data_IF_279986701021
#
_entry.id   IF_279986701021
#
_cell.length_a   1.000
_cell.length_b   1.000
_cell.length_c   1.000
_cell.angle_alpha   90.00
_cell.angle_beta   90.00
_cell.angle_gamma   90.00
#
_symmetry.space_group_name_H-M   'P 1'
#
loop_
_entity.id
_entity.type
_entity.pdbx_description
1 polymer ?
#
# COMPACT_ATOMS: atom_id res chain seq x y z
N UNK A 1 61.16 -126.64 -26.47
CA UNK A 1 60.11 -126.03 -26.24
C UNK A 1 60.50 -124.38 -25.89
N UNK A 2 60.51 -123.28 -26.30
CA UNK A 2 60.57 -121.97 -25.93
C UNK A 2 59.65 -120.99 -25.69
N UNK A 3 58.58 -121.36 -26.37
CA UNK A 3 57.20 -120.41 -26.25
C UNK A 3 56.77 -120.67 -25.17
N UNK A 4 57.36 -120.75 -24.31
CA UNK A 4 56.45 -120.29 -22.89
C UNK A 4 56.85 -118.82 -22.12
N UNK A 5 58.14 -118.43 -22.49
CA UNK A 5 59.01 -117.73 -21.49
C UNK A 5 58.46 -116.47 -22.63
N UNK A 6 58.85 -116.28 -23.45
CA UNK A 6 58.12 -115.26 -24.28
C UNK A 6 56.67 -114.53 -24.08
N UNK A 7 55.75 -115.25 -23.68
CA UNK A 7 54.75 -114.97 -23.20
C UNK A 7 54.34 -114.25 -21.98
N UNK A 8 55.15 -114.79 -21.47
CA UNK A 8 55.71 -113.84 -19.64
C UNK A 8 55.83 -112.19 -20.36
N UNK A 9 56.67 -112.18 -20.77
CA UNK A 9 57.40 -110.93 -21.27
C UNK A 9 56.46 -110.28 -21.61
N UNK A 10 55.38 -110.80 -22.88
CA UNK A 10 54.37 -109.93 -23.53
C UNK A 10 53.57 -109.56 -22.23
N UNK A 11 52.76 -110.33 -21.53
CA UNK A 11 52.20 -110.46 -20.59
C UNK A 11 52.50 -109.38 -19.75
N UNK A 12 54.15 -108.85 -18.84
CA UNK A 12 54.50 -107.74 -17.80
C UNK A 12 54.78 -106.35 -18.69
N UNK A 13 54.50 -106.35 -20.08
CA UNK A 13 55.02 -105.21 -20.95
C UNK A 13 53.47 -104.91 -20.91
N UNK A 14 52.08 -105.66 -21.34
CA UNK A 14 50.86 -105.88 -21.37
C UNK A 14 50.66 -104.60 -19.72
N UNK A 15 50.76 -105.17 -18.91
CA UNK A 15 50.74 -104.57 -17.21
C UNK A 15 51.23 -103.22 -17.02
N UNK A 16 52.68 -103.21 -17.75
CA UNK A 16 53.32 -102.11 -17.85
C UNK A 16 52.35 -100.96 -18.64
N UNK A 17 51.97 -101.23 -19.44
CA UNK A 17 50.90 -100.51 -20.53
C UNK A 17 49.61 -99.83 -20.21
N UNK A 18 48.89 -101.13 -19.78
CA UNK A 18 48.01 -100.29 -18.66
C UNK A 18 48.30 -99.62 -17.74
N UNK A 19 48.86 -99.63 -16.48
CA UNK A 19 49.41 -98.97 -15.68
C UNK A 19 49.70 -97.37 -16.53
N UNK A 20 50.52 -97.36 -16.92
CA UNK A 20 51.05 -96.22 -18.11
C UNK A 20 49.70 -95.64 -18.57
N UNK A 21 48.92 -96.04 -18.98
CA UNK A 21 47.46 -95.49 -19.57
C UNK A 21 46.79 -94.73 -18.51
N UNK A 22 46.66 -95.73 -17.42
CA UNK A 22 45.96 -95.38 -16.14
C UNK A 22 46.27 -94.12 -15.78
N UNK A 23 47.72 -93.84 -15.60
CA UNK A 23 48.52 -92.55 -15.21
C UNK A 23 48.20 -91.44 -15.62
N UNK A 24 48.49 -91.78 -17.35
CA UNK A 24 47.93 -90.98 -18.45
C UNK A 24 46.61 -90.13 -18.19
N UNK A 25 45.63 -91.27 -18.00
CA UNK A 25 44.28 -90.51 -17.47
C UNK A 25 44.18 -89.63 -16.53
N UNK A 26 44.48 -90.65 -15.44
CA UNK A 26 44.42 -89.77 -13.95
C UNK A 26 45.32 -87.91 -14.13
N UNK A 27 46.42 -88.16 -14.82
CA UNK A 27 46.94 -86.90 -15.22
C UNK A 27 46.10 -85.81 -16.21
N UNK A 28 45.90 -86.40 -17.00
CA UNK A 28 45.05 -85.64 -17.96
C UNK A 28 44.20 -84.89 -17.14
N UNK A 29 43.21 -86.05 -16.53
CA UNK A 29 42.05 -85.42 -15.39
C UNK A 29 42.53 -84.20 -14.19
N UNK A 30 43.57 -84.00 -13.83
CA UNK A 30 44.35 -83.42 -13.24
C UNK A 30 44.55 -81.91 -13.81
N UNK A 31 44.93 -82.06 -15.06
CA UNK A 31 45.23 -81.56 -15.97
C UNK A 31 43.75 -80.19 -16.45
N UNK A 32 42.88 -81.36 -16.53
CA UNK A 32 41.46 -80.60 -16.63
C UNK A 32 41.05 -79.66 -15.69
N UNK A 33 40.84 -80.05 -14.41
CA UNK A 33 40.62 -79.71 -13.22
C UNK A 33 41.34 -78.15 -12.76
N UNK A 34 43.14 -78.28 -13.46
CA UNK A 34 43.75 -77.07 -12.96
C UNK A 34 43.03 -75.70 -14.40
N UNK A 35 42.56 -76.51 -15.50
CA UNK A 35 42.52 -75.43 -16.54
C UNK A 35 41.38 -74.99 -15.81
N UNK A 36 39.79 -75.67 -15.28
CA UNK A 36 38.65 -75.04 -14.48
C UNK A 36 38.74 -74.20 -13.78
N UNK A 37 40.15 -74.20 -13.10
CA UNK A 37 40.57 -73.66 -11.72
C UNK A 37 41.26 -72.02 -12.17
N UNK A 38 41.91 -72.11 -13.28
CA UNK A 38 42.58 -70.87 -14.34
C UNK A 38 41.20 -69.91 -14.66
N UNK A 39 40.50 -70.74 -14.67
CA UNK A 39 39.17 -69.79 -15.35
C UNK A 39 38.43 -69.09 -14.23
N UNK A 40 38.42 -69.48 -13.14
CA UNK A 40 38.19 -68.99 -11.99
C UNK A 40 38.97 -67.66 -11.33
N UNK A 41 39.93 -67.79 -12.33
CA UNK A 41 40.90 -66.48 -11.94
C UNK A 41 40.40 -65.54 -12.75
N UNK A 42 39.88 -65.83 -14.12
CA UNK A 42 39.05 -64.24 -14.24
C UNK A 42 38.50 -63.43 -13.40
N UNK A 43 37.45 -64.39 -13.07
CA UNK A 43 36.37 -64.06 -11.70
C UNK A 43 36.92 -62.84 -10.95
N UNK A 44 38.69 -63.47 -10.08
CA UNK A 44 38.90 -62.83 -9.50
C UNK A 44 39.51 -61.75 -10.02
N UNK A 45 40.00 -60.98 -11.02
CA UNK A 45 39.93 -60.31 -11.54
C UNK A 45 38.69 -59.21 -11.85
N UNK A 46 37.82 -59.15 -12.10
CA UNK A 46 36.64 -58.72 -12.21
C UNK A 46 36.11 -58.62 -10.66
N UNK A 47 36.16 -59.22 -9.66
CA UNK A 47 35.67 -58.97 -8.21
C UNK A 47 37.17 -57.39 -7.83
N UNK A 48 38.24 -58.03 -8.29
CA UNK A 48 39.76 -57.07 -7.91
C UNK A 48 39.39 -55.27 -8.55
N UNK A 49 38.41 -55.42 -9.66
CA UNK A 49 37.88 -53.88 -10.13
C UNK A 49 36.60 -53.56 -9.50
N UNK A 50 35.24 -54.43 -9.24
CA UNK A 50 34.15 -54.11 -8.77
C UNK A 50 34.87 -53.71 -6.80
N UNK A 51 35.68 -53.98 -6.76
CA UNK A 51 36.59 -54.00 -5.23
C UNK A 51 37.20 -52.27 -5.03
N UNK A 52 37.78 -51.59 -6.10
CA UNK A 52 38.46 -50.87 -6.34
C UNK A 52 37.44 -49.81 -6.81
N UNK A 53 36.18 -50.17 -7.51
CA UNK A 53 34.93 -49.30 -7.64
C UNK A 53 34.00 -48.64 -6.39
N UNK A 54 33.99 -50.31 -5.69
CA UNK A 54 33.86 -49.58 -3.78
C UNK A 54 34.55 -48.88 -3.39
N UNK A 55 35.78 -49.23 -3.31
CA UNK A 55 36.38 -47.81 -2.28
C UNK A 55 36.77 -47.13 -2.70
N UNK A 56 36.36 -46.44 -4.55
CA UNK A 56 36.63 -45.04 -4.59
C UNK A 56 34.74 -44.52 -3.91
N UNK A 57 33.91 -45.46 -3.80
CA UNK A 57 32.28 -44.86 -3.32
C UNK A 57 32.70 -44.63 -2.00
N UNK A 58 33.39 -45.58 -1.26
CA UNK A 58 33.29 -45.24 0.16
C UNK A 58 34.28 -44.43 0.81
N UNK A 59 35.37 -44.07 -0.30
CA UNK A 59 35.37 -42.46 -0.28
C UNK A 59 34.48 -40.92 -0.12
N UNK A 60 33.46 -41.31 -1.02
CA UNK A 60 32.26 -40.28 -0.51
C UNK A 60 31.36 -40.67 1.11
N UNK A 61 31.98 -41.72 1.14
CA UNK A 61 31.59 -41.89 2.86
C UNK A 61 32.29 -40.73 4.28
N UNK A 62 33.92 -40.97 3.58
CA UNK A 62 34.33 -40.01 4.24
C UNK A 62 33.62 -38.46 4.49
N UNK A 63 32.92 -37.93 3.44
CA UNK A 63 32.67 -36.68 3.26
C UNK A 63 31.85 -36.39 4.13
N UNK A 64 31.12 -37.68 4.55
CA UNK A 64 29.32 -37.24 5.74
C UNK A 64 29.91 -36.30 6.66
N UNK A 65 30.91 -36.89 7.66
CA UNK A 65 31.15 -35.98 8.66
C UNK A 65 31.00 -34.31 8.70
N UNK A 66 31.76 -34.07 7.28
CA UNK A 66 32.01 -32.51 7.30
C UNK A 66 31.19 -32.18 6.77
N UNK A 67 30.08 -32.82 6.00
CA UNK A 67 28.42 -32.52 5.63
C UNK A 67 27.29 -32.38 6.45
N UNK A 68 27.67 -33.06 7.77
CA UNK A 68 26.98 -32.95 9.31
C UNK A 68 27.31 -31.88 9.50
N UNK A 69 28.60 -31.33 9.92
CA UNK A 69 28.48 -30.02 10.26
C UNK A 69 28.40 -29.00 9.72
N UNK A 70 28.54 -28.93 8.39
CA UNK A 70 27.65 -27.67 7.42
C UNK A 70 25.89 -27.79 7.48
N UNK A 71 25.45 -28.69 7.85
CA UNK A 71 23.90 -29.08 8.11
C UNK A 71 24.08 -28.30 9.53
N UNK A 72 24.86 -28.84 10.60
CA UNK A 72 24.68 -28.20 12.47
C UNK A 72 24.78 -26.69 12.23
N UNK A 73 25.50 -26.14 11.13
CA UNK A 73 26.01 -25.19 11.51
C UNK A 73 24.80 -23.92 10.44
N UNK A 74 24.22 -24.62 9.68
CA UNK A 74 23.15 -23.93 9.02
C UNK A 74 22.26 -23.74 9.90
N UNK A 75 21.87 -25.22 10.32
CA UNK A 75 20.47 -25.05 11.33
C UNK A 75 20.76 -24.10 12.25
N UNK A 76 21.51 -24.03 12.98
CA UNK A 76 22.22 -23.13 13.73
C UNK A 76 22.24 -21.61 13.41
N UNK A 77 22.71 -21.28 12.56
CA UNK A 77 22.42 -20.00 11.47
C UNK A 77 20.66 -19.90 11.43
N UNK A 78 19.61 -20.31 11.05
CA UNK A 78 18.83 -20.64 10.59
C UNK A 78 17.79 -20.42 12.07
N UNK A 79 18.40 -20.78 13.10
CA UNK A 79 17.65 -20.41 14.52
C UNK A 79 17.50 -18.99 14.92
N UNK A 80 19.12 -18.29 14.46
CA UNK A 80 19.34 -17.22 15.15
C UNK A 80 18.53 -16.25 14.16
N UNK A 81 18.78 -16.51 13.17
CA UNK A 81 17.78 -15.48 12.32
C UNK A 81 16.36 -15.54 12.42
N UNK A 82 15.59 -16.57 13.22
CA UNK A 82 14.42 -17.13 13.44
C UNK A 82 14.47 -16.10 14.31
N UNK A 83 15.24 -16.58 15.62
CA UNK A 83 14.90 -15.61 16.72
C UNK A 83 14.90 -13.96 16.26
N UNK A 84 15.89 -13.88 15.70
CA UNK A 84 15.54 -11.95 15.37
C UNK A 84 14.52 -12.02 15.04
N UNK A 85 13.76 -12.42 14.11
CA UNK A 85 12.83 -12.28 12.97
C UNK A 85 11.69 -11.99 14.25
N UNK A 86 11.75 -13.02 14.98
CA UNK A 86 10.69 -13.27 16.38
C UNK A 86 10.69 -12.48 17.11
N UNK A 87 11.81 -11.95 17.27
CA UNK A 87 11.73 -9.88 18.01
C UNK A 87 11.80 -9.35 17.40
N UNK A 88 11.66 -8.91 16.34
CA UNK A 88 11.28 -8.09 15.64
C UNK A 88 10.09 -7.78 15.30
N UNK A 89 9.30 -8.58 15.28
CA UNK A 89 7.62 -9.37 15.05
C UNK A 89 7.10 -8.79 16.51
N UNK A 90 7.60 -9.03 17.35
CA UNK A 90 6.85 -8.85 18.90
C UNK A 90 7.21 -7.17 19.32
N UNK A 91 8.49 -6.59 18.83
CA UNK A 91 8.50 -5.21 19.21
C UNK A 91 7.51 -4.45 18.18
N UNK A 92 6.96 -4.64 16.56
CA UNK A 92 5.82 -4.20 16.20
C UNK A 92 4.95 -4.18 16.45
N UNK A 93 4.86 -5.18 16.73
CA UNK A 93 3.38 -5.71 17.48
C UNK A 93 3.03 -4.83 18.99
N UNK A 94 4.08 -4.37 19.52
CA UNK A 94 3.94 -3.46 20.90
C UNK A 94 3.73 -2.46 20.65
N UNK A 95 4.42 -2.15 19.17
CA UNK A 95 3.98 -0.21 18.90
C UNK A 95 3.00 -0.31 18.34
N UNK A 96 2.48 -1.73 17.77
CA UNK A 96 0.85 -1.06 17.04
C UNK A 96 -0.30 -0.96 18.03
N UNK A 97 -0.02 -2.09 19.90
CA UNK A 97 -0.86 -1.85 20.07
C UNK A 97 -0.41 -0.84 21.10
N UNK A 98 0.55 0.12 21.16
CA UNK A 98 0.16 1.72 21.51
C UNK A 98 -0.08 2.54 20.88
N UNK A 99 0.03 2.30 19.27
CA UNK A 99 -0.53 2.83 18.34
C UNK A 99 -2.33 2.82 18.40
N UNK A 100 -2.37 1.97 18.66
CA UNK A 100 -3.87 1.42 18.84
C UNK A 100 -4.34 2.19 19.90
N UNK A 101 -4.10 2.35 21.45
CA UNK A 101 -4.28 2.45 22.54
C UNK A 101 -4.08 4.49 22.38
N UNK A 102 -3.55 4.84 21.76
CA UNK A 102 -3.48 6.22 21.59
C UNK A 102 -4.91 6.47 20.30
N UNK A 103 -4.83 5.81 19.78
CA UNK A 103 -6.31 6.39 18.48
C UNK A 103 -7.65 5.68 19.61
N UNK A 104 -7.57 5.09 20.12
CA UNK A 104 -9.06 5.05 21.21
C UNK A 104 -8.86 6.17 21.99
N UNK A 105 -8.03 6.66 22.85
CA UNK A 105 -7.85 7.93 23.43
C UNK A 105 -8.36 9.15 22.45
N UNK A 106 -7.80 9.03 21.25
CA UNK A 106 -7.88 10.05 20.37
C UNK A 106 -9.72 9.96 19.93
N UNK A 107 -10.15 8.91 19.92
CA UNK A 107 -11.26 8.51 19.58
C UNK A 107 -12.65 9.07 20.59
N UNK A 108 -12.34 9.10 21.66
CA UNK A 108 -13.38 9.08 23.06
C UNK A 108 -13.59 10.28 23.02
N UNK A 109 -13.44 11.56 21.84
CA UNK A 109 -14.00 13.21 22.35
C UNK A 109 -15.24 12.89 21.10
N UNK A 110 -14.97 11.79 19.97
CA UNK A 110 -16.43 11.61 19.10
C UNK A 110 -17.63 11.08 19.52
N UNK A 111 -17.15 10.68 20.69
CA UNK A 111 -18.43 10.34 21.62
C UNK A 111 -19.17 11.58 21.44
N UNK A 112 -18.83 12.36 22.21
CA UNK A 112 -18.97 14.09 22.68
C UNK A 112 -20.17 14.73 21.19
N UNK A 113 -19.17 14.11 20.06
CA UNK A 113 -20.32 14.96 18.99
C UNK A 113 -21.88 14.48 18.97
N UNK A 114 -22.32 13.76 19.28
CA UNK A 114 -23.63 13.36 19.48
C UNK A 114 -24.38 14.43 20.63
N UNK A 115 -23.31 14.58 21.65
CA UNK A 115 -24.03 15.48 22.52
C UNK A 115 -23.95 16.84 21.87
N UNK A 116 -22.89 17.28 20.86
CA UNK A 116 -22.77 18.10 20.28
C UNK A 116 -24.18 18.60 19.28
N UNK A 117 -24.88 17.45 18.54
CA UNK A 117 -25.74 17.42 17.28
C UNK A 117 -26.79 17.72 18.34
N UNK A 118 -27.48 17.18 19.10
CA UNK A 118 -28.49 17.74 20.15
C UNK A 118 -28.45 18.82 20.64
N UNK A 119 -27.02 19.48 21.06
CA UNK A 119 -26.95 21.07 21.25
C UNK A 119 -27.46 21.81 19.88
N UNK A 120 -26.79 21.22 18.41
CA UNK A 120 -27.30 22.12 17.50
C UNK A 120 -28.94 22.22 16.98
N UNK A 121 -29.51 20.89 17.37
CA UNK A 121 -30.35 20.43 17.23
C UNK A 121 -31.81 21.78 18.12
N UNK A 122 -31.33 21.64 19.36
CA UNK A 122 -32.13 22.77 19.94
C UNK A 122 -31.88 23.76 19.36
N UNK A 123 -30.82 24.65 18.99
CA UNK A 123 -30.40 25.67 18.58
C UNK A 123 -31.57 26.41 17.66
N UNK A 124 -31.80 24.89 16.73
CA UNK A 124 -32.34 24.95 15.30
C UNK A 124 -33.81 25.10 15.80
N UNK A 125 -34.21 24.34 17.18
CA UNK A 125 -35.32 24.87 17.44
C UNK A 125 -35.98 26.63 18.03
N UNK A 126 -34.96 26.59 18.87
CA UNK A 126 -34.72 28.16 19.37
C UNK A 126 -35.18 29.28 18.46
N UNK A 127 -34.17 28.81 17.28
CA UNK A 127 -34.03 29.93 15.91
C UNK A 127 -35.52 30.00 15.31
N UNK A 128 -35.97 28.80 14.94
CA UNK A 128 -37.46 28.73 14.56
C UNK A 128 -38.41 29.04 15.49
N UNK A 129 -38.67 29.02 16.86
CA UNK A 129 -38.96 29.22 17.62
C UNK A 129 -39.59 31.08 17.67
N UNK A 130 -37.72 31.37 17.56
CA UNK A 130 -37.64 32.94 17.24
C UNK A 130 -38.16 33.44 16.24
N UNK A 131 -38.05 33.23 14.99
CA UNK A 131 -38.40 33.49 13.72
C UNK A 131 -39.99 33.57 13.63
N UNK A 132 -40.87 32.66 14.09
CA UNK A 132 -42.30 32.53 14.55
C UNK A 132 -43.01 33.15 15.50
N UNK A 133 -41.88 33.36 16.36
CA UNK A 133 -42.22 34.52 17.96
C UNK A 133 -42.85 35.34 17.03
N UNK A 134 -44.09 35.50 17.51
CA UNK A 134 -45.45 37.22 17.24
C UNK A 134 -44.18 38.55 17.66
N UNK A 135 -43.39 38.06 18.93
CA UNK A 135 -42.63 39.37 19.21
C UNK A 135 -41.75 39.86 18.11
N UNK A 136 -41.63 39.45 17.14
CA UNK A 136 -40.52 39.46 16.60
C UNK A 136 -41.37 40.43 15.44
N UNK A 137 -42.81 40.04 15.15
CA UNK A 137 -43.47 40.29 14.12
C UNK A 137 -44.00 41.85 15.06
N UNK A 138 -44.36 41.65 15.91
CA UNK A 138 -44.80 43.24 16.72
C UNK A 138 -43.53 43.99 16.78
N UNK A 139 -42.68 44.16 16.98
CA UNK A 139 -41.79 45.00 17.01
C UNK A 139 -41.64 45.52 15.35
N UNK A 140 -41.43 44.71 14.33
CA UNK A 140 -41.73 45.14 13.00
C UNK A 140 -42.82 46.12 12.73
N UNK A 141 -44.04 45.67 13.24
CA UNK A 141 -45.68 46.45 13.37
C UNK A 141 -45.45 47.83 13.88
N UNK A 142 -44.52 47.77 15.27
CA UNK A 142 -44.38 48.87 16.03
C UNK A 142 -42.98 49.65 15.36
N UNK A 143 -42.33 49.43 14.89
CA UNK A 143 -41.15 50.18 14.02
C UNK A 143 -42.39 51.02 12.94
N UNK A 144 -43.00 50.29 12.58
CA UNK A 144 -43.49 50.80 10.86
C UNK A 144 -44.58 51.89 11.69
N UNK A 145 -45.41 51.85 13.23
CA UNK A 145 -46.14 52.62 13.16
C UNK A 145 -45.35 53.70 13.42
N UNK A 146 -44.21 53.88 13.90
CA UNK A 146 -43.01 54.78 14.61
C UNK A 146 -42.86 55.80 13.07
N UNK A 147 -42.61 55.18 12.18
CA UNK A 147 -42.21 55.50 10.85
C UNK A 147 -43.51 56.25 10.30
N UNK A 148 -44.25 55.56 10.33
CA UNK A 148 -45.89 56.48 9.79
C UNK A 148 -45.95 57.50 10.67
N UNK A 149 -45.92 57.87 12.40
CA UNK A 149 -46.13 58.94 12.85
C UNK A 149 -45.05 59.93 13.17
N UNK A 150 -44.08 59.42 12.70
CA UNK A 150 -42.91 60.44 11.62
C UNK A 150 -43.29 60.84 10.67
N UNK A 151 -43.72 60.54 9.86
CA UNK A 151 -43.82 61.29 8.22
C UNK A 151 -45.03 61.70 8.95
N UNK A 152 -46.12 61.73 9.73
CA UNK A 152 -47.68 62.73 9.82
C UNK A 152 -47.01 63.68 10.26
N UNK A 153 -46.07 63.80 11.38
CA UNK A 153 -45.49 64.56 12.22
C UNK A 153 -44.45 65.77 11.63
N UNK A 154 -43.33 65.06 10.11
CA UNK A 154 -42.86 65.75 9.09
C UNK A 154 -43.82 66.59 8.17
N UNK A 155 -45.01 66.08 7.55
CA UNK A 155 -46.13 66.62 6.97
C UNK A 155 -46.79 67.89 7.27
N UNK A 156 -47.06 68.06 9.07
CA UNK A 156 -47.93 68.75 9.74
C UNK A 156 -46.69 69.89 9.98
N UNK A 157 -45.67 69.85 10.46
CA UNK A 157 -44.74 70.53 10.50
C UNK A 157 -44.59 71.57 9.23
N UNK A 158 -44.36 70.94 8.09
CA UNK A 158 -44.25 71.24 6.68
C UNK A 158 -45.56 72.54 6.68
N UNK A 159 -46.89 71.54 6.58
CA UNK A 159 -48.04 72.77 6.44
C UNK A 159 -48.02 73.84 7.89
N UNK A 160 -47.52 73.69 8.92
CA UNK A 160 -47.57 74.66 9.81
C UNK A 160 -46.12 75.70 9.38
N UNK A 161 -45.08 75.15 8.82
CA UNK A 161 -44.31 76.25 8.63
C UNK A 161 -45.30 76.91 7.00
N UNK A 162 -45.61 76.38 6.37
CA UNK A 162 -46.37 76.91 5.24
C UNK A 162 -47.32 78.18 5.87
N UNK A 163 -48.47 77.04 6.96
CA UNK A 163 -49.01 78.83 7.13
C UNK A 163 -48.68 79.63 8.53
N UNK A 164 -46.86 79.53 8.56
CA UNK A 164 -46.65 80.30 9.59
C UNK A 164 -46.37 81.20 8.45
N UNK A 165 -45.73 81.36 7.60
CA UNK A 165 -45.26 82.39 6.11
C UNK A 165 -46.16 82.84 5.87
N UNK A 166 -47.84 82.33 5.21
CA UNK A 166 -48.50 82.77 4.97
C UNK A 166 -49.36 84.18 5.96
N UNK A 167 -49.41 83.33 7.32
CA UNK A 167 -50.36 84.08 7.95
C UNK A 167 -49.30 85.35 8.54
N UNK A 168 -48.08 85.77 8.89
CA UNK A 168 -47.05 86.58 9.07
C UNK A 168 -47.25 87.43 7.61
N UNK A 169 -47.45 87.07 6.69
CA UNK A 169 -47.37 87.84 5.28
C UNK A 169 -48.93 89.16 5.15
N UNK A 170 -50.26 87.65 5.66
CA UNK A 170 -51.34 88.35 6.10
C UNK A 170 -51.48 89.32 7.63
N UNK A 171 -50.67 88.92 8.35
CA UNK A 171 -50.36 89.86 9.35
C UNK A 171 -50.09 91.16 9.55
N UNK A 172 -48.78 91.15 8.65
CA UNK A 172 -48.02 92.39 8.55
C UNK A 172 -48.73 93.14 7.77
N UNK A 173 -49.56 92.47 6.49
CA UNK A 173 -50.54 93.63 5.84
C UNK A 173 -51.70 94.30 6.70
N UNK A 174 -52.10 93.47 7.58
CA UNK A 174 -53.16 93.80 8.71
C UNK A 174 -53.18 94.60 9.76
N UNK A 175 -51.90 94.61 9.95
CA UNK A 175 -50.82 95.51 11.04
C UNK A 175 -50.67 97.02 10.62
N UNK A 176 -50.48 96.83 9.26
CA UNK A 176 -50.72 98.14 8.12
C UNK A 176 -51.46 98.92 8.20
N UNK A 177 -52.82 98.34 8.50
CA UNK A 177 -54.33 98.88 8.22
C UNK A 177 -54.78 99.30 9.51
N UNK A 178 -54.43 98.93 10.87
CA UNK A 178 -54.92 99.32 11.56
C UNK A 178 -54.78 100.86 12.48
N UNK A 179 -55.70 101.71 12.93
CA UNK A 179 -55.25 102.81 13.45
C UNK A 179 -55.74 103.12 15.09
N UNK A 180 -56.19 102.29 15.46
CA UNK A 180 -56.33 102.46 17.21
C UNK A 180 -55.84 100.77 18.16
N UNK A 181 -55.37 101.90 19.12
CA UNK A 181 -54.09 100.94 20.02
C UNK A 181 -55.39 99.60 20.59
N UNK A 182 -57.08 99.81 20.38
CA UNK A 182 -57.97 98.50 21.29
C UNK A 182 -58.01 97.58 20.18
N UNK A 183 -57.69 97.83 18.84
CA UNK A 183 -58.06 96.86 17.79
C UNK A 183 -57.15 96.14 17.97
N UNK A 184 -55.59 97.06 18.12
CA UNK A 184 -54.31 96.06 17.80
C UNK A 184 -54.15 94.68 19.51
N UNK A 185 -54.85 95.59 20.51
CA UNK A 185 -54.65 94.32 21.54
C UNK A 185 -55.40 93.25 21.40
N UNK A 186 -56.93 93.54 21.05
CA UNK A 186 -57.70 92.43 21.20
C UNK A 186 -57.57 91.59 19.35
N UNK A 187 -56.74 92.28 18.77
CA UNK A 187 -55.86 91.21 17.87
C UNK A 187 -55.09 90.19 18.42
N UNK A 188 -53.76 91.12 18.89
CA UNK A 188 -52.97 90.21 19.83
C UNK A 188 -53.21 88.92 20.63
N UNK A 189 -54.35 89.50 21.52
CA UNK A 189 -55.07 88.40 22.46
C UNK A 189 -55.63 87.35 21.62
N UNK A 190 -56.10 87.43 20.31
CA UNK A 190 -56.64 86.14 19.52
C UNK A 190 -55.24 85.60 19.04
N UNK A 191 -54.44 86.11 18.40
CA UNK A 191 -53.16 85.42 17.77
C UNK A 191 -52.50 84.55 18.59
N UNK A 192 -52.32 85.29 20.12
CA UNK A 192 -52.00 84.74 21.13
C UNK A 192 -52.34 83.06 21.55
N UNK A 193 -53.76 83.05 21.22
CA UNK A 193 -54.83 82.47 22.02
C UNK A 193 -54.26 80.95 21.06
N UNK A 194 -54.58 81.08 19.35
CA UNK A 194 -54.15 80.44 18.54
C UNK A 194 -52.96 80.15 18.49
N UNK A 195 -52.39 80.37 19.04
CA UNK A 195 -50.62 79.93 18.89
C UNK A 195 -50.35 79.18 19.92
N UNK A 196 -51.17 79.63 20.84
CA UNK A 196 -51.02 78.67 22.54
C UNK A 196 -51.91 76.89 22.54
N UNK A 197 -52.94 77.01 21.11
CA UNK A 197 -53.44 76.02 21.32
C UNK A 197 -53.03 75.07 20.19
N UNK A 198 -52.48 75.98 18.83
CA UNK A 198 -51.32 74.85 18.20
C UNK A 198 -50.31 74.44 19.04
N UNK A 199 -49.54 75.08 19.83
CA UNK A 199 -48.67 74.72 20.64
C UNK A 199 -49.10 73.76 21.57
N UNK A 200 -49.91 73.42 22.15
CA UNK A 200 -50.53 72.52 23.09
C UNK A 200 -50.81 71.02 22.18
N UNK A 201 -51.26 71.17 20.91
CA UNK A 201 -51.67 70.02 19.98
C UNK A 201 -50.23 69.43 19.68
N UNK A 202 -49.06 70.30 19.34
CA UNK A 202 -47.93 69.68 19.26
C UNK A 202 -46.94 69.27 20.61
N UNK A 203 -47.51 69.68 21.57
CA UNK A 203 -46.97 69.08 22.68
C UNK A 203 -47.42 67.73 23.33
N UNK A 204 -48.89 67.63 23.15
CA UNK A 204 -49.68 66.32 23.11
C UNK A 204 -48.80 65.39 22.40
N UNK A 205 -48.39 65.61 21.06
CA UNK A 205 -48.18 64.49 19.58
C UNK A 205 -46.58 64.34 20.33
N UNK A 206 -45.88 64.99 21.00
CA UNK A 206 -44.75 65.14 20.91
C UNK A 206 -44.45 64.06 22.65
N UNK A 207 -45.00 64.17 23.24
CA UNK A 207 -45.56 63.43 24.16
C UNK A 207 -46.32 61.79 24.15
N UNK A 208 -46.78 61.92 22.66
CA UNK A 208 -47.30 60.48 22.73
C UNK A 208 -46.11 59.89 21.77
N UNK A 209 -45.31 60.36 20.95
CA UNK A 209 -44.16 59.73 20.33
C UNK A 209 -43.21 59.63 21.31
N UNK A 210 -42.83 60.34 21.96
CA UNK A 210 -42.35 59.87 23.35
C UNK A 210 -42.44 58.72 24.23
N UNK A 211 -43.20 58.22 24.57
CA UNK A 211 -44.27 57.13 25.14
C UNK A 211 -43.78 55.78 24.32
N UNK A 212 -44.34 56.33 22.79
CA UNK A 212 -43.66 55.36 21.87
C UNK A 212 -42.60 54.86 21.47
N UNK A 213 -41.34 55.51 21.33
CA UNK A 213 -40.00 55.55 21.92
C UNK A 213 -39.40 54.85 23.13
N UNK A 214 -39.52 55.60 24.22
CA UNK A 214 -39.52 55.07 25.22
C UNK A 214 -40.11 53.36 25.73
N UNK A 215 -41.62 53.27 25.20
CA UNK A 215 -42.14 51.64 24.41
C UNK A 215 -40.98 50.73 24.04
N UNK A 216 -40.48 51.52 22.90
CA UNK A 216 -39.61 50.85 21.95
C UNK A 216 -37.97 50.95 22.30
N UNK A 217 -37.57 51.42 23.48
CA UNK A 217 -36.29 51.34 24.53
C UNK A 217 -36.34 50.23 25.23
N UNK A 218 -37.73 50.18 25.97
CA UNK A 218 -37.24 48.91 27.25
C UNK A 218 -37.99 47.92 26.06
N UNK A 219 -37.95 47.62 25.03
CA UNK A 219 -38.31 46.13 24.27
C UNK A 219 -37.00 46.02 23.66
N UNK A 220 -36.40 46.98 23.15
CA UNK A 220 -35.29 46.39 23.14
C UNK A 220 -34.00 46.03 23.55
N UNK A 221 -34.31 47.12 25.10
CA UNK A 221 -33.11 46.55 26.21
C UNK A 221 -33.64 44.89 26.69
N UNK A 222 -35.02 44.42 26.53
CA UNK A 222 -35.17 43.12 26.74
C UNK A 222 -34.81 42.39 25.78
N UNK A 223 -34.37 42.50 24.48
CA UNK A 223 -33.88 41.75 23.35
C UNK A 223 -32.19 42.05 23.53
N UNK A 224 -31.56 43.17 24.10
CA UNK A 224 -30.18 43.15 24.49
C UNK A 224 -30.17 42.30 25.55
N UNK A 225 -30.63 42.02 26.53
CA UNK A 225 -30.11 40.91 28.03
C UNK A 225 -30.71 39.73 27.14
N UNK A 226 -31.35 39.39 26.25
CA UNK A 226 -31.32 38.25 25.22
C UNK A 226 -30.90 37.71 24.27
N UNK A 227 -29.93 38.58 24.08
CA UNK A 227 -29.11 38.19 22.78
C UNK A 227 -28.16 37.66 23.36
N UNK A 228 -27.99 36.14 22.82
CA UNK A 228 -27.83 35.32 22.57
C UNK A 228 -26.32 35.26 21.67
N UNK A 229 -25.96 36.66 21.68
CA UNK A 229 -24.81 36.72 20.96
C UNK A 229 -23.44 36.29 21.88
N UNK A 230 -23.42 36.36 23.05
CA UNK A 230 -22.33 36.06 23.77
C UNK A 230 -22.30 34.55 23.98
N UNK A 231 -23.31 33.73 23.37
CA UNK A 231 -23.65 32.26 23.24
C UNK A 231 -23.26 31.58 22.17
N UNK A 232 -23.81 32.33 21.57
CA UNK A 232 -23.13 31.97 19.54
C UNK A 232 -21.57 32.57 19.15
N UNK A 233 -21.32 33.76 20.47
CA UNK A 233 -19.69 33.49 20.01
C UNK A 233 -19.26 32.66 20.76
N UNK A 234 -19.74 32.13 22.09
CA UNK A 234 -18.95 30.91 22.50
C UNK A 234 -18.75 29.66 21.56
N UNK A 235 -20.26 29.41 20.87
CA UNK A 235 -20.36 28.00 20.61
C UNK A 235 -19.53 28.42 19.09
N UNK A 236 -19.27 29.32 18.42
CA UNK A 236 -18.52 29.73 17.34
C UNK A 236 -16.67 29.40 17.70
N UNK A 237 -16.40 29.64 18.69
CA UNK A 237 -14.80 29.42 19.46
C UNK A 237 -15.12 28.10 19.40
N UNK A 238 -16.12 27.29 20.15
CA UNK A 238 -15.64 25.58 20.40
C UNK A 238 -15.86 24.83 18.89
N UNK A 239 -16.53 25.61 18.13
CA UNK A 239 -16.46 24.55 16.52
C UNK A 239 -15.54 25.19 15.87
N UNK A 240 -14.86 26.36 16.09
CA UNK A 240 -13.13 26.44 15.50
C UNK A 240 -12.11 26.10 16.14
N UNK A 241 -12.25 25.22 17.38
CA UNK A 241 -11.37 24.49 18.33
C UNK A 241 -11.49 23.12 17.16
N UNK A 242 -12.93 22.48 17.65
CA UNK A 242 -13.46 21.25 16.87
C UNK A 242 -12.58 21.00 15.60
N UNK A 243 -12.98 22.32 14.63
CA UNK A 243 -12.56 21.81 13.43
C UNK A 243 -11.02 21.77 13.78
N UNK A 244 -10.16 22.54 14.53
CA UNK A 244 -9.20 22.17 14.85
C UNK A 244 -8.30 20.70 14.72
N UNK A 245 -9.24 20.20 15.76
CA UNK A 245 -9.00 19.02 16.20
C UNK A 245 -9.24 17.39 15.28
N UNK A 246 -10.18 18.14 14.49
CA UNK A 246 -10.69 17.41 13.03
C UNK A 246 -9.55 17.32 12.53
N UNK A 247 -9.05 18.00 11.65
CA UNK A 247 -7.78 18.68 11.11
C UNK A 247 -6.76 17.92 11.19
N UNK A 248 -6.38 17.85 13.03
CA UNK A 248 -4.92 17.10 13.69
C UNK A 248 -5.76 15.48 13.32
N UNK A 249 -7.03 14.80 13.37
CA UNK A 249 -6.98 13.51 12.79
C UNK A 249 -7.18 13.07 11.38
N UNK A 250 -7.20 14.25 10.96
CA UNK A 250 -7.00 13.67 9.37
C UNK A 250 -5.53 13.54 8.97
N UNK A 251 -4.61 14.03 9.52
CA UNK A 251 -2.91 13.88 9.83
C UNK A 251 -3.03 12.65 10.32
N UNK A 252 -3.67 12.21 11.48
CA UNK A 252 -3.22 10.51 11.95
C UNK A 252 -4.25 9.26 10.92
N UNK A 253 -5.08 10.03 10.29
CA UNK A 253 -5.29 9.29 9.37
C UNK A 253 -4.36 8.95 7.68
N UNK A 254 -3.34 9.99 7.84
CA UNK A 254 -2.75 9.62 6.28
C UNK A 254 -1.58 9.11 7.23
N UNK A 255 -1.25 9.45 8.27
CA UNK A 255 -0.20 8.01 8.97
C UNK A 255 -0.61 6.73 9.37
N UNK A 256 -2.04 6.41 9.50
CA UNK A 256 -1.98 4.80 9.96
C UNK A 256 -2.75 4.55 7.85
N UNK A 257 -2.87 5.28 6.87
CA UNK A 257 -3.02 4.93 5.82
C UNK A 257 -1.47 4.73 5.01
N UNK A 258 -0.31 4.95 5.67
CA UNK A 258 1.04 4.81 5.66
C UNK A 258 1.03 3.62 5.97
N UNK A 259 1.08 3.64 7.52
CA UNK A 259 1.10 2.17 8.62
C UNK A 259 0.99 1.19 7.23
N UNK A 260 -0.43 1.20 6.92
CA UNK A 260 -1.32 0.24 6.53
C UNK A 260 -0.80 -0.11 4.87
N UNK A 261 -0.18 0.56 4.43
CA UNK A 261 1.00 0.44 3.04
C UNK A 261 1.77 -0.34 3.72
N UNK A 262 3.04 0.32 4.60
CA UNK A 262 4.06 -0.38 5.28
C UNK A 262 3.97 -1.93 5.57
N UNK A 263 2.50 -2.29 6.05
CA UNK A 263 2.25 -3.42 6.59
C UNK A 263 2.07 -4.42 5.47
N UNK A 264 0.82 -3.66 4.41
CA UNK A 264 0.84 -4.90 2.90
C UNK A 264 2.39 -5.01 2.53
N UNK A 265 3.47 -4.22 2.88
CA UNK A 265 4.23 -4.25 2.41
C UNK A 265 5.43 -5.60 2.92
N UNK A 266 5.31 -5.71 4.19
CA UNK A 266 5.87 -6.88 5.19
C UNK A 266 5.20 -7.74 4.66
N UNK A 267 4.27 -7.86 4.46
CA UNK A 267 2.86 -8.99 4.29
C UNK A 267 3.85 -9.42 2.81
N UNK A 268 3.81 -9.06 1.71
CA UNK A 268 4.60 -9.18 0.60
C UNK A 268 5.68 -9.49 0.83
N UNK A 269 6.69 -9.20 1.59
CA UNK A 269 7.96 -9.75 2.20
C UNK A 269 7.56 -11.47 2.05
N UNK A 270 7.12 -11.63 3.77
CA UNK A 270 6.46 -12.86 3.91
C UNK A 270 5.94 -13.34 3.30
N UNK A 271 5.15 -13.42 2.12
CA UNK A 271 4.95 -14.27 0.98
C UNK A 271 5.70 -14.59 0.11
N UNK A 272 6.48 -14.18 -0.17
CA UNK A 272 7.50 -14.10 -1.30
C UNK A 272 8.66 -15.17 -0.84
N UNK A 273 8.92 -14.98 0.69
CA UNK A 273 10.14 -16.04 1.56
C UNK A 273 9.14 -17.08 1.74
N UNK A 274 8.26 -16.92 1.78
CA UNK A 274 6.98 -18.47 2.05
C UNK A 274 7.55 -19.26 0.57
N UNK A 275 7.35 -18.48 -0.42
CA UNK A 275 7.32 -19.28 -1.44
C UNK A 275 8.71 -19.75 -2.11
N UNK A 276 9.65 -18.99 -1.60
CA UNK A 276 11.06 -18.87 -2.04
C UNK A 276 11.95 -20.25 -0.78
N UNK A 277 10.93 -20.81 0.40
CA UNK A 277 11.00 -21.99 1.24
C UNK A 277 10.74 -23.11 0.49
N UNK A 278 9.35 -22.92 0.19
CA UNK A 278 8.96 -23.81 -0.73
C UNK A 278 9.26 -24.28 -1.64
N UNK A 279 9.70 -23.56 -2.33
CA UNK A 279 11.23 -24.22 -3.70
C UNK A 279 12.09 -24.88 -3.10
N UNK A 280 12.74 -23.80 -2.43
CA UNK A 280 14.23 -25.03 -1.69
C UNK A 280 13.31 -26.22 -1.33
N UNK A 281 12.42 -26.51 -0.28
CA UNK A 281 11.74 -27.22 0.22
C UNK A 281 11.74 -28.48 -0.62
N UNK A 282 10.63 -28.00 -1.85
CA UNK A 282 10.11 -28.68 -3.28
C UNK A 282 11.70 -29.54 -3.81
N UNK A 283 13.30 -28.46 -4.15
CA UNK A 283 13.89 -29.17 -4.83
C UNK A 283 14.96 -30.06 -3.85
N UNK A 284 14.53 -29.76 -2.47
CA UNK A 284 15.05 -30.87 -1.72
C UNK A 284 14.54 -32.43 -1.91
N UNK A 285 13.19 -32.50 -1.81
CA UNK A 285 12.47 -33.41 -1.94
C UNK A 285 13.36 -34.14 -3.29
N UNK A 286 12.84 -33.35 -4.52
CA UNK A 286 13.51 -33.98 -5.80
C UNK A 286 14.72 -34.82 -5.34
N UNK A 287 16.05 -34.00 -4.85
CA UNK A 287 17.51 -34.46 -5.02
C UNK A 287 17.46 -35.85 -3.90
N UNK A 288 16.30 -35.53 -2.75
CA UNK A 288 16.31 -36.41 -1.80
C UNK A 288 15.75 -37.88 -2.60
N UNK A 289 14.30 -37.94 -3.53
CA UNK A 289 14.01 -38.62 -4.14
C UNK A 289 14.73 -39.15 -5.57
N UNK A 290 15.24 -38.37 -6.17
CA UNK A 290 16.89 -38.91 -7.21
C UNK A 290 17.79 -39.86 -6.24
N UNK A 291 17.99 -39.34 -5.01
CA UNK A 291 19.60 -40.09 -4.81
C UNK A 291 18.79 -41.27 -3.78
N UNK A 292 17.43 -42.13 -3.70
CA UNK A 292 16.86 -42.65 -3.26
C UNK A 292 16.53 -43.55 -4.29
N UNK A 293 16.32 -43.05 -5.69
CA UNK A 293 16.45 -43.55 -7.18
C UNK A 293 17.53 -44.79 -7.54
N UNK A 294 18.29 -43.66 -7.08
CA UNK A 294 19.81 -43.68 -7.31
C UNK A 294 20.43 -45.35 -6.30
N UNK A 295 19.77 -45.28 -5.07
CA UNK A 295 20.07 -46.77 -4.39
C UNK A 295 19.05 -47.40 -4.81
N UNK A 296 18.45 -47.04 -5.01
CA UNK A 296 17.37 -48.22 -5.77
C UNK A 296 17.86 -49.24 -6.82
N UNK A 297 18.44 -48.66 -7.53
CA UNK A 297 18.71 -48.78 -8.67
C UNK A 297 20.18 -49.36 -8.61
N UNK A 298 20.83 -48.86 -7.62
CA UNK A 298 22.07 -49.57 -7.32
C UNK A 298 21.92 -50.90 -6.56
N UNK A 299 20.58 -51.05 -5.71
CA UNK A 299 20.35 -52.10 -5.02
C UNK A 299 19.64 -53.57 -5.95
N UNK A 300 19.22 -52.89 -7.27
CA UNK A 300 18.89 -53.85 -7.98
C UNK A 300 19.53 -54.23 -9.21
N UNK A 301 20.20 -53.41 -9.22
CA UNK A 301 21.81 -53.95 -10.06
C UNK A 301 22.76 -54.85 -9.47
N UNK A 302 22.18 -55.30 -7.66
CA UNK A 302 23.12 -56.03 -7.03
C UNK A 302 22.23 -57.15 -6.79
N UNK A 303 21.53 -57.28 -7.65
CA UNK A 303 20.38 -58.67 -7.41
C UNK A 303 20.48 -58.84 -8.63
N UNK A 304 20.85 -58.66 -10.22
CA UNK A 304 20.65 -58.98 -11.73
C UNK A 304 22.40 -59.44 -12.22
N UNK A 305 22.72 -60.74 -12.01
CA UNK A 305 23.79 -61.42 -13.28
C UNK A 305 23.71 -60.92 -14.85
N UNK A 306 25.09 -60.67 -14.92
CA UNK A 306 25.00 -59.51 -16.67
C UNK A 306 24.63 -60.44 -17.59
N UNK A 307 23.92 -59.95 -18.01
CA UNK A 307 23.23 -60.61 -19.56
C UNK A 307 23.61 -59.39 -20.70
N UNK A 308 24.53 -60.41 -21.82
CA UNK A 308 24.67 -59.66 -22.95
C UNK A 308 23.61 -58.82 -23.46
N UNK A 309 24.64 -57.60 -23.91
CA UNK A 309 24.31 -56.45 -24.74
C UNK A 309 23.66 -57.05 -26.26
N UNK A 310 22.62 -56.60 -26.60
CA UNK A 310 21.91 -56.41 -27.65
C UNK A 310 21.39 -55.58 -28.67
N UNK A 311 22.06 -54.90 -29.65
CA UNK A 311 21.59 -53.24 -30.48
C UNK A 311 20.22 -53.51 -30.73
N UNK A 312 19.53 -52.48 -30.95
CA UNK A 312 18.24 -52.48 -31.98
C UNK A 312 17.73 -51.15 -32.54
N UNK A 313 18.07 -50.90 -33.12
CA UNK A 313 17.19 -49.45 -33.98
C UNK A 313 16.00 -48.43 -33.65
N UNK A 314 16.23 -47.00 -33.51
CA UNK A 314 14.51 -46.82 -34.15
C UNK A 314 13.23 -47.15 -34.07
N UNK A 315 12.32 -46.40 -33.17
CA UNK A 315 11.05 -46.18 -33.64
C UNK A 315 10.72 -44.58 -32.52
N UNK A 316 10.55 -43.53 -33.32
CA UNK A 316 9.99 -42.58 -32.58
C UNK A 316 8.26 -42.77 -32.13
N UNK A 317 7.67 -42.29 -31.43
CA UNK A 317 7.00 -40.81 -31.49
C UNK A 317 6.06 -39.86 -30.97
N UNK A 318 6.34 -38.64 -31.30
CA UNK A 318 5.37 -37.65 -31.17
C UNK A 318 5.63 -37.04 -28.90
N UNK A 319 6.74 -35.67 -29.51
CA UNK A 319 6.12 -34.46 -29.53
C UNK A 319 4.76 -34.14 -28.53
N UNK A 320 5.02 -33.63 -27.49
CA UNK A 320 4.34 -32.75 -26.72
C UNK A 320 5.27 -31.28 -26.52
N UNK A 321 4.38 -30.05 -26.57
CA UNK A 321 5.37 -29.12 -26.89
C UNK A 321 5.80 -28.59 -25.76
N UNK A 322 7.19 -28.30 -25.76
CA UNK A 322 7.83 -27.41 -25.22
C UNK A 322 8.18 -26.51 -26.25
N UNK A 323 7.28 -24.97 -25.54
CA UNK A 323 7.86 -23.87 -26.06
C UNK A 323 8.81 -23.99 -25.40
N UNK A 324 10.30 -23.68 -26.64
CA UNK A 324 11.33 -22.87 -26.49
C UNK A 324 10.92 -21.45 -26.42
N UNK A 325 11.08 -20.56 -25.13
CA UNK A 325 11.05 -19.10 -24.75
C UNK A 325 12.41 -19.00 -25.47
N UNK A 326 12.75 -17.97 -26.56
CA UNK A 326 14.02 -18.06 -27.27
C UNK A 326 14.66 -17.03 -26.50
N UNK A 327 15.81 -17.92 -26.40
CA UNK A 327 17.20 -16.62 -25.99
C UNK A 327 16.83 -15.27 -26.66
N UNK A 328 16.22 -14.00 -26.32
CA UNK A 328 16.05 -13.00 -27.05
C UNK A 328 17.53 -12.64 -27.26
N UNK A 329 18.47 -12.37 -28.56
CA UNK A 329 19.52 -11.39 -28.73
C UNK A 329 19.93 -10.61 -27.36
N UNK A 330 20.81 -10.94 -26.51
CA UNK A 330 21.84 -10.21 -25.73
C UNK A 330 21.87 -8.63 -26.32
N UNK A 331 20.96 -7.98 -26.39
CA UNK A 331 21.50 -6.82 -26.86
C UNK A 331 22.81 -5.62 -26.14
N UNK A 332 23.86 -5.60 -27.21
CA UNK A 332 25.47 -4.44 -25.83
C UNK A 332 24.35 -3.48 -25.23
N UNK A 333 24.34 -4.00 -24.02
CA UNK A 333 23.70 -2.63 -23.10
C UNK A 333 24.83 -2.25 -22.33
N UNK A 334 24.60 -1.00 -22.05
CA UNK A 334 25.89 -0.03 -21.90
C UNK A 334 26.13 -0.63 -20.13
N UNK A 335 27.32 -0.43 -19.65
CA UNK A 335 27.80 -1.24 -17.94
C UNK A 335 27.99 0.25 -16.82
N UNK A 336 27.89 1.41 -17.38
CA UNK A 336 27.95 2.42 -16.15
C UNK A 336 26.25 2.87 -15.96
N UNK A 337 26.14 3.29 -15.18
CA UNK A 337 24.44 3.78 -14.25
C UNK A 337 23.70 4.93 -15.31
N UNK A 338 24.53 5.75 -15.86
CA UNK A 338 24.02 7.05 -16.38
C UNK A 338 23.65 6.52 -17.76
N UNK A 339 24.29 5.70 -18.28
CA UNK A 339 24.07 4.83 -19.79
C UNK A 339 23.26 4.30 -19.65
N UNK A 340 23.17 3.17 -18.56
CA UNK A 340 21.64 2.74 -18.72
C UNK A 340 20.57 3.37 -18.49
N UNK A 341 20.30 4.16 -17.29
CA UNK A 341 18.98 5.39 -17.18
C UNK A 341 19.10 6.76 -18.61
N UNK A 342 19.82 6.44 -19.61
CA UNK A 342 20.04 7.06 -20.43
C UNK A 342 18.89 6.51 -21.71
N UNK A 343 19.67 5.07 -21.76
CA UNK A 343 19.14 3.89 -22.54
C UNK A 343 17.36 3.71 -22.28
N UNK A 344 17.02 3.81 -20.70
CA UNK A 344 15.87 3.88 -20.83
C UNK A 344 14.91 4.96 -21.20
N UNK A 345 15.45 5.90 -21.25
CA UNK A 345 14.71 7.92 -21.43
C UNK A 345 14.67 7.22 -23.09
N UNK A 346 15.78 6.91 -23.69
CA UNK A 346 15.66 7.36 -25.53
C UNK A 346 15.14 5.95 -25.90
N UNK A 347 14.54 4.75 -25.25
CA UNK A 347 13.27 4.19 -24.95
C UNK A 347 11.55 3.96 -24.74
N UNK A 348 11.88 5.37 -24.01
CA UNK A 348 10.34 5.88 -23.94
C UNK A 348 9.48 6.59 -24.80
N UNK A 349 9.55 5.75 -25.94
CA UNK A 349 8.61 6.19 -27.23
C UNK A 349 6.94 6.13 -27.19
N UNK A 350 6.12 6.48 -27.76
CA UNK A 350 4.88 5.96 -28.03
C UNK A 350 4.39 4.55 -29.37
N UNK A 351 5.43 4.65 -30.33
CA UNK A 351 5.83 3.56 -31.00
C UNK A 351 6.32 2.26 -30.09
N UNK A 352 6.79 2.40 -28.87
CA UNK A 352 7.25 1.06 -28.11
C UNK A 352 6.17 0.50 -27.20
N UNK A 353 5.91 -0.96 -27.34
CA UNK A 353 5.24 -2.43 -26.90
C UNK A 353 5.42 -1.91 -25.57
N UNK A 354 4.61 -1.54 -24.34
CA UNK A 354 4.65 -2.04 -22.94
C UNK A 354 5.22 -2.71 -22.24
N UNK A 355 5.43 -4.23 -23.22
CA UNK A 355 5.39 -5.29 -22.98
C UNK A 355 7.49 -5.23 -22.93
N UNK A 356 7.81 -4.22 -24.35
CA UNK A 356 9.09 -4.23 -24.75
C UNK A 356 9.67 -2.96 -23.50
N UNK A 357 9.21 -2.20 -23.19
CA UNK A 357 9.50 -1.43 -22.69
C UNK A 357 9.50 -2.09 -20.89
N UNK A 358 8.68 -3.04 -20.56
CA UNK A 358 8.73 -3.77 -19.72
C UNK A 358 9.73 -4.57 -19.18
N UNK A 359 10.20 -5.23 -20.42
CA UNK A 359 11.47 -5.95 -20.35
C UNK A 359 12.86 -5.57 -20.41
N UNK A 360 13.02 -3.85 -20.76
CA UNK A 360 13.86 -2.98 -20.63
C UNK A 360 13.84 -2.17 -19.38
N UNK A 361 13.11 -2.31 -18.65
CA UNK A 361 12.73 -1.61 -17.20
C UNK A 361 13.98 -2.73 -16.48
N UNK A 362 13.11 -3.88 -16.61
CA UNK A 362 13.81 -5.17 -15.75
C UNK A 362 15.49 -5.32 -16.07
N UNK A 363 15.33 -5.45 -17.47
CA UNK A 363 16.91 -5.68 -18.04
C UNK A 363 18.26 -4.33 -17.34
N UNK A 364 17.30 -3.70 -16.74
CA UNK A 364 18.25 -2.23 -16.82
C UNK A 364 18.03 -2.05 -15.09
N UNK A 365 16.98 -2.63 -14.17
CA UNK A 365 17.28 -3.21 -12.87
C UNK A 365 18.16 -4.11 -12.52
N UNK A 366 18.24 -5.25 -12.90
CA UNK A 366 19.24 -6.13 -12.93
C UNK A 366 20.60 -5.91 -12.97
N UNK A 367 20.67 -5.06 -14.11
CA UNK A 367 22.32 -4.42 -14.28
C UNK A 367 22.35 -3.43 -13.16
N UNK A 368 21.35 -2.66 -12.56
CA UNK A 368 21.67 -1.87 -11.88
C UNK A 368 21.74 -2.40 -10.16
N UNK A 369 21.31 -3.65 -10.31
CA UNK A 369 21.76 -4.69 -9.05
C UNK A 369 22.53 -5.55 -8.93
N UNK A 370 23.75 -5.53 -10.16
CA UNK A 370 25.07 -5.73 -10.11
C UNK A 370 26.06 -4.35 -10.08
N UNK A 371 25.75 -3.90 -10.28
CA UNK A 371 26.33 -2.15 -9.51
C UNK A 371 26.33 -1.41 -8.71
N UNK A 372 24.95 -2.11 -8.00
CA UNK A 372 24.86 -1.23 -6.58
C UNK A 372 24.35 -2.76 -5.89
N UNK A 373 25.67 -2.92 -4.21
CA UNK A 373 25.73 -3.60 -3.52
C UNK A 373 24.97 -3.48 -2.50
N UNK A 374 23.62 -2.72 -2.86
CA UNK A 374 22.89 -2.39 -1.84
C UNK A 374 21.07 -2.35 -2.06
N UNK A 375 20.71 -2.70 -1.91
CA UNK A 375 18.69 -2.66 -2.21
C UNK A 375 18.52 -1.46 -1.82
N UNK A 376 18.38 -0.87 -2.98
CA UNK A 376 17.98 0.28 -2.73
C UNK A 376 16.38 0.47 -3.44
N UNK A 377 15.60 1.47 -2.91
CA UNK A 377 14.16 1.80 -2.87
C UNK A 377 13.79 1.98 -4.43
N UNK A 378 14.66 2.68 -5.12
CA UNK A 378 14.52 3.14 -6.25
C UNK A 378 14.84 1.86 -7.40
N UNK A 379 15.52 0.80 -7.21
CA UNK A 379 15.66 -1.05 -7.64
C UNK A 379 14.04 -1.25 -7.67
N UNK A 380 13.68 -1.02 -6.47
CA UNK A 380 12.13 -1.54 -6.13
C UNK A 380 11.05 -0.96 -6.56
N UNK A 381 11.00 0.36 -7.10
CA UNK A 381 10.45 1.07 -7.96
C UNK A 381 10.46 0.57 -9.56
N UNK A 382 11.84 0.60 -9.77
CA UNK A 382 11.78 -0.08 -11.57
C UNK A 382 11.58 -1.03 -11.75
N UNK A 383 11.30 -2.38 -10.28
CA UNK A 383 10.88 -3.60 -10.55
C UNK A 383 9.13 -3.24 -10.89
N UNK A 384 8.59 -2.75 -9.57
CA UNK A 384 6.93 -2.31 -9.51
C UNK A 384 6.60 -1.39 -10.81
N UNK A 385 7.07 -0.96 -11.82
CA UNK A 385 7.35 -0.09 -12.77
C UNK A 385 7.16 -0.81 -14.14
N UNK A 386 8.18 -2.34 -14.20
CA UNK A 386 8.08 -3.19 -15.13
C UNK A 386 7.00 -4.09 -15.08
N UNK A 387 6.39 -4.40 -14.06
CA UNK A 387 5.40 -5.37 -13.41
C UNK A 387 4.24 -4.74 -13.98
N UNK A 388 4.03 -3.24 -13.76
CA UNK A 388 2.60 -2.98 -14.30
C UNK A 388 2.61 -2.66 -15.84
N UNK A 389 3.57 -1.99 -16.45
CA UNK A 389 3.87 -2.38 -17.95
C UNK A 389 3.19 -3.44 -18.47
N UNK A 390 4.22 -4.61 -17.71
CA UNK A 390 2.88 -5.98 -18.09
C UNK A 390 2.32 -6.59 -18.30
N UNK A 391 1.23 -5.93 -16.96
CA UNK A 391 -0.39 -6.27 -16.79
C UNK A 391 -1.07 -5.59 -18.29
N UNK A 392 -0.11 -5.01 -19.09
CA UNK A 392 -1.11 -4.24 -20.49
C UNK A 392 -1.04 -5.25 -21.12
N UNK A 393 -1.94 -5.04 -22.44
CA UNK A 393 -2.51 -5.69 -23.57
C UNK A 393 -0.74 -6.61 -23.90
N UNK A 394 -0.39 -6.99 -24.82
CA UNK A 394 0.96 -7.83 -25.11
C UNK A 394 1.21 -6.94 -26.17
N UNK A 395 0.48 -6.19 -27.29
CA UNK A 395 0.43 -5.35 -28.17
C UNK A 395 0.16 -3.97 -28.01
N UNK A 396 0.19 -3.71 -26.78
CA UNK A 396 -0.47 -2.23 -26.24
C UNK A 396 0.95 -1.52 -25.86
N UNK A 397 0.68 -0.29 -27.07
CA UNK A 397 1.72 1.03 -26.99
C UNK A 397 1.74 1.98 -26.26
N UNK A 398 2.77 2.56 -25.48
CA UNK A 398 2.56 3.12 -24.37
C UNK A 398 1.53 4.44 -25.20
N UNK A 399 0.76 4.95 -23.88
CA UNK A 399 -0.03 6.36 -24.21
C UNK A 399 0.48 7.51 -23.91
N UNK A 400 0.25 8.55 -24.40
CA UNK A 400 1.19 10.08 -23.60
C UNK A 400 1.17 10.33 -22.50
N UNK A 401 -0.01 9.72 -21.57
CA UNK A 401 0.10 9.91 -20.37
C UNK A 401 1.16 8.88 -19.85
N UNK A 402 1.12 7.92 -19.99
CA UNK A 402 2.40 6.59 -19.38
C UNK A 402 3.67 7.15 -19.68
N UNK A 403 4.11 7.50 -21.42
CA UNK A 403 5.42 8.35 -21.99
C UNK A 403 5.79 9.29 -20.43
N UNK A 404 4.51 10.58 -20.64
CA UNK A 404 5.23 11.62 -19.68
C UNK A 404 5.23 10.91 -18.07
N UNK A 405 4.62 10.16 -17.33
CA UNK A 405 4.88 9.55 -16.32
C UNK A 405 6.32 8.75 -16.01
N UNK A 406 6.59 7.81 -17.30
CA UNK A 406 8.04 6.91 -16.92
C UNK A 406 8.90 7.99 -17.12
N UNK A 407 8.96 9.17 -18.03
CA UNK A 407 10.08 10.30 -18.24
C UNK A 407 10.08 10.97 -17.07
N UNK A 408 9.72 11.26 -16.42
CA UNK A 408 9.84 12.28 -15.05
C UNK A 408 10.30 11.06 -14.12
N UNK A 409 9.39 9.50 -14.06
CA UNK A 409 10.20 8.73 -13.03
C UNK A 409 11.40 8.33 -13.06
N UNK A 410 12.06 7.72 -14.79
CA UNK A 410 13.44 7.70 -15.14
C UNK A 410 14.34 8.49 -14.37
N UNK A 411 13.75 10.13 -14.42
CA UNK A 411 14.97 11.22 -14.13
C UNK A 411 14.74 10.88 -12.64
N UNK A 412 13.47 10.85 -11.83
CA UNK A 412 13.83 11.10 -10.47
C UNK A 412 14.50 9.96 -9.58
N UNK A 413 14.54 9.13 -11.27
CA UNK A 413 15.39 7.25 -10.27
C UNK A 413 16.80 7.63 -10.54
N UNK A 414 16.88 8.25 -12.06
CA UNK A 414 18.76 8.68 -12.00
C UNK A 414 19.41 9.41 -10.95
N UNK A 415 18.25 10.02 -10.55
CA UNK A 415 18.74 11.78 -9.37
C UNK A 415 19.09 10.87 -8.45
N UNK A 416 18.73 10.12 -7.56
CA UNK A 416 18.70 9.03 -6.74
C UNK A 416 19.49 8.03 -6.79
N UNK A 417 19.42 7.36 -7.85
CA UNK A 417 20.77 6.57 -8.14
C UNK A 417 22.04 7.26 -8.00
N UNK A 418 22.24 8.11 -8.70
CA UNK A 418 23.63 8.89 -9.14
C UNK A 418 24.09 9.44 -7.32
N UNK A 419 23.01 9.65 -6.75
CA UNK A 419 23.10 9.95 -5.58
C UNK A 419 23.49 9.18 -4.07
N UNK A 420 23.48 7.88 -4.28
CA UNK A 420 23.28 6.74 -3.61
C UNK A 420 24.51 5.85 -4.27
N UNK A 421 25.11 6.18 -5.73
CA UNK A 421 26.47 6.23 -5.62
C UNK A 421 27.43 6.67 -5.60
N UNK A 422 27.43 7.86 -5.04
CA UNK A 422 28.54 8.76 -4.67
C UNK A 422 29.04 8.31 -2.92
#
# INVERSE_FOLDING_TARGET
MPAKEDNTIAKDMEKKLDKLITEVTDLRSEVEKLFTSTSKLEDVESLSEQLKAMETKVSVVEEIPDISKKIDLQETALHKKFDEMSGNIEKQQDALDSKLDTIKEDLSPLSTLEETNEKIDNVNDLVTEMSESKETEVIFKKIDEILISLTDVKDELNTSNEISEEKFGNLQAQLSELTSEEDIAEKLQSIDSKIEEGRMDFEEKIEDLLGSVVGLGNTMNKIKDSSESDVIQKKIDSLETYIADLSGLEDRFHDLNTSIEDTKEIVGIIVRQLDDIERKYNKTLEKVDETIGLVEEATENLNTAPAKQKNKEKAAPENENDEQIDDEPKRDMPQDLDSLMQYLLDMVDADVEANEMAAAIESVRDQLTNIIDTHTPVLFKLGKRANELKSYPPTATLNENDIARLNSEIREWREKLIEISK
#
